data_IF_300291920337
#
_entry.id   IF_300291920337
#
_cell.length_a   1.000
_cell.length_b   1.000
_cell.length_c   1.000
_cell.angle_alpha   90.00
_cell.angle_beta   90.00
_cell.angle_gamma   90.00
#
_symmetry.space_group_name_H-M   'P 1'
#
loop_
_entity.id
_entity.type
_entity.pdbx_description
1 polymer ?
#
# COMPACT_ATOMS: atom_id res chain seq x y z
N UNK A 1 -21.10 -12.47 11.18
CA UNK A 1 -21.79 -12.88 10.13
C UNK A 1 -21.77 -11.15 8.73
N UNK A 2 -21.68 -10.01 10.05
CA UNK A 2 -21.88 -9.24 9.33
C UNK A 2 -20.43 -8.46 8.74
N UNK A 3 -19.40 -8.42 9.92
CA UNK A 3 -17.83 -7.68 8.95
C UNK A 3 -17.81 -8.18 7.69
N UNK A 4 -17.77 -9.70 7.29
CA UNK A 4 -17.54 -10.00 6.03
C UNK A 4 -18.06 -8.74 4.55
N UNK A 5 -19.47 -8.58 4.76
CA UNK A 5 -20.29 -7.44 4.37
C UNK A 5 -19.61 -6.54 4.03
N UNK A 6 -19.46 -5.43 5.15
CA UNK A 6 -19.00 -4.24 4.63
C UNK A 6 -17.61 -3.99 4.02
N UNK A 7 -16.67 -4.56 4.20
CA UNK A 7 -15.16 -5.20 3.98
C UNK A 7 -15.89 -5.20 2.50
N UNK A 8 -16.50 -6.50 1.60
CA UNK A 8 -17.18 -7.34 0.82
C UNK A 8 -17.64 -5.97 0.00
N UNK A 9 -18.10 -4.67 0.51
CA UNK A 9 -19.19 -3.92 -0.33
C UNK A 9 -17.75 -2.64 -0.96
N UNK A 10 -16.88 -2.19 0.07
CA UNK A 10 -16.32 -1.01 -0.09
C UNK A 10 -15.00 -1.75 -1.06
N UNK A 11 -14.66 -2.41 -0.74
CA UNK A 11 -13.65 -4.05 -1.79
C UNK A 11 -14.40 -4.26 -2.86
N UNK A 12 -15.42 -4.54 -2.96
CA UNK A 12 -16.30 -5.11 -4.00
C UNK A 12 -16.36 -3.45 -5.34
N UNK A 13 -16.67 -2.47 -4.70
CA UNK A 13 -16.94 -1.36 -5.51
C UNK A 13 -15.44 -1.02 -5.89
N UNK A 14 -14.48 -1.08 -5.15
CA UNK A 14 -12.94 -1.00 -6.05
C UNK A 14 -12.86 -1.66 -6.76
N UNK A 15 -12.65 -3.51 -6.68
CA UNK A 15 -13.14 -4.39 -7.75
C UNK A 15 -14.12 -4.17 -8.58
N UNK A 16 -14.76 -3.19 -8.76
CA UNK A 16 -15.82 -3.64 -9.84
C UNK A 16 -15.44 -2.20 -10.74
N UNK A 17 -14.18 -1.03 -10.66
CA UNK A 17 -13.68 -0.52 -11.56
C UNK A 17 -14.75 0.94 -11.26
N UNK A 18 -15.59 1.06 -10.69
CA UNK A 18 -16.48 2.35 -10.37
C UNK A 18 -15.71 3.18 -9.61
N UNK A 19 -14.68 4.08 -9.58
CA UNK A 19 -13.61 4.49 -8.89
C UNK A 19 -14.58 5.74 -7.76
N UNK A 20 -15.53 6.67 -8.65
CA UNK A 20 -15.80 7.40 -7.96
C UNK A 20 -16.89 7.15 -7.09
N UNK A 21 -17.78 5.92 -7.28
CA UNK A 21 -18.94 5.33 -6.21
C UNK A 21 -18.29 4.95 -5.21
N UNK A 22 -16.74 4.31 -5.39
CA UNK A 22 -16.09 3.73 -3.88
C UNK A 22 -15.48 4.96 -3.56
N UNK A 23 -15.62 6.06 -3.60
CA UNK A 23 -14.87 7.39 -3.10
C UNK A 23 -15.84 7.98 -2.25
N UNK A 24 -17.06 7.76 -2.45
CA UNK A 24 -18.51 8.49 -1.74
C UNK A 24 -18.29 7.65 -0.73
N UNK A 25 -18.26 6.50 -0.78
CA UNK A 25 -18.48 5.21 0.28
C UNK A 25 -17.68 5.11 1.20
N UNK A 26 -15.93 5.40 0.92
CA UNK A 26 -15.00 5.12 2.09
C UNK A 26 -15.06 7.00 2.27
N UNK A 27 -15.86 7.97 1.83
CA UNK A 27 -15.56 9.06 2.12
C UNK A 27 -16.68 9.17 3.90
N UNK A 28 -17.90 8.18 3.54
CA UNK A 28 -18.75 7.82 4.40
C UNK A 28 -17.92 7.25 5.70
N UNK A 29 -17.67 6.14 5.32
CA UNK A 29 -16.36 5.55 6.70
C UNK A 29 -15.68 6.19 7.26
N UNK A 30 -15.39 6.77 6.28
CA UNK A 30 -13.80 8.15 7.45
C UNK A 30 -14.95 8.99 8.25
N UNK A 31 -16.31 9.41 8.00
CA UNK A 31 -16.44 10.20 8.58
C UNK A 31 -17.68 9.39 9.71
N UNK A 32 -17.58 7.97 10.02
CA UNK A 32 -18.32 7.50 10.64
C UNK A 32 -17.22 6.95 11.49
N UNK A 33 -15.84 6.38 11.09
CA UNK A 33 -14.80 6.64 11.91
C UNK A 33 -14.54 7.64 12.86
N UNK A 34 -14.20 8.67 12.31
CA UNK A 34 -14.32 10.20 12.96
C UNK A 34 -15.58 10.56 14.01
N UNK A 35 -16.65 10.17 13.54
CA UNK A 35 -17.85 10.20 14.74
C UNK A 35 -17.87 9.15 16.20
N UNK A 36 -16.89 8.06 15.66
CA UNK A 36 -16.87 6.78 16.42
C UNK A 36 -15.72 7.66 17.58
N UNK A 37 -14.71 8.33 16.79
CA UNK A 37 -13.87 8.80 17.72
C UNK A 37 -12.64 7.45 17.62
N UNK A 38 -12.63 6.58 16.58
CA UNK A 38 -11.44 5.23 16.05
C UNK A 38 -10.36 5.87 16.24
N UNK A 39 -9.91 6.95 16.05
CA UNK A 39 -9.12 7.18 16.16
C UNK A 39 -7.86 7.33 18.05
N UNK A 40 -9.17 7.83 18.75
CA UNK A 40 -8.33 7.37 20.21
C UNK A 40 -8.75 6.11 20.59
N UNK A 41 -7.29 5.69 21.36
CA UNK A 41 -7.09 4.67 21.94
C UNK A 41 -8.36 3.91 23.61
N UNK A 42 -8.79 5.73 23.63
CA UNK A 42 -9.90 5.96 25.39
C UNK A 42 -10.72 5.63 25.07
N UNK A 43 -11.47 5.54 23.35
CA UNK A 43 -12.50 5.59 23.18
C UNK A 43 -12.89 3.89 22.76
N UNK A 44 -12.14 3.25 23.35
CA UNK A 44 -12.29 1.53 23.15
C UNK A 44 -11.92 0.62 24.42
N UNK A 45 -11.90 1.76 25.23
CA UNK A 45 -11.75 1.15 26.75
C UNK A 45 -13.12 0.89 27.25
N UNK A 46 -12.91 0.03 28.02
CA UNK A 46 -14.51 -0.80 28.16
C UNK A 46 -15.07 -1.81 27.43
N UNK A 47 -14.64 -1.86 26.18
CA UNK A 47 -15.10 -2.55 25.23
C UNK A 47 -14.80 -4.04 25.11
N UNK A 48 -15.44 -5.20 24.80
CA UNK A 48 -14.94 -6.45 24.49
C UNK A 48 -14.07 -6.38 23.75
N UNK A 49 -12.63 -7.13 24.07
CA UNK A 49 -11.76 -6.84 23.55
C UNK A 49 -11.40 -7.84 22.06
N UNK A 50 -12.38 -8.14 21.15
CA UNK A 50 -12.82 -8.78 20.27
C UNK A 50 -13.30 -6.93 19.78
N UNK A 51 -14.25 -6.56 20.21
CA UNK A 51 -15.16 -5.03 19.56
C UNK A 51 -13.91 -4.03 19.48
N UNK A 52 -12.85 -3.87 20.72
CA UNK A 52 -11.95 -2.92 20.74
C UNK A 52 -10.82 -3.09 18.99
N UNK A 53 -10.74 -4.61 19.42
CA UNK A 53 -9.51 -5.02 17.95
C UNK A 53 -10.29 -4.86 16.33
N UNK A 54 -11.75 -5.11 16.50
CA UNK A 54 -12.47 -5.03 15.35
C UNK A 54 -12.27 -3.24 14.99
N UNK A 55 -12.57 -2.28 15.88
CA UNK A 55 -12.40 -1.29 15.62
C UNK A 55 -10.96 -0.30 15.38
N UNK A 56 -9.87 -0.85 16.07
CA UNK A 56 -9.04 -0.68 15.45
C UNK A 56 -8.60 -1.17 14.25
N UNK A 57 -8.70 -2.30 13.41
CA UNK A 57 -8.69 -2.55 12.51
C UNK A 57 -9.71 -1.81 11.28
N UNK A 58 -10.74 -1.22 11.70
CA UNK A 58 -11.56 -0.44 11.06
C UNK A 58 -10.91 0.57 10.68
N UNK A 59 -10.17 1.77 11.63
CA UNK A 59 -9.33 2.86 11.79
C UNK A 59 -8.44 2.45 10.97
N UNK A 60 -7.63 1.47 11.05
CA UNK A 60 -6.42 1.32 10.42
C UNK A 60 -6.48 1.12 8.59
N UNK A 61 -7.59 0.24 8.66
CA UNK A 61 -7.50 0.34 6.94
C UNK A 61 -8.59 1.75 6.63
N UNK A 62 -9.47 2.43 7.47
CA UNK A 62 -9.48 3.44 6.41
C UNK A 62 -8.07 4.42 6.06
N UNK A 63 -7.41 5.15 7.66
CA UNK A 63 -6.16 5.32 7.81
C UNK A 63 -5.61 4.82 6.25
N UNK A 64 -4.91 3.78 5.92
CA UNK A 64 -4.42 3.51 4.81
C UNK A 64 -4.91 3.52 3.54
N UNK A 65 -6.33 3.50 3.40
CA UNK A 65 -7.00 3.54 2.25
C UNK A 65 -7.06 5.41 1.91
N UNK A 66 -7.19 6.34 2.92
CA UNK A 66 -6.92 7.69 2.67
C UNK A 66 -5.55 8.21 1.94
N UNK A 67 -4.88 7.43 2.56
CA UNK A 67 -3.10 7.30 2.18
C UNK A 67 -3.00 7.07 0.62
N UNK A 68 -3.43 6.10 0.41
CA UNK A 68 -3.60 5.30 -0.90
C UNK A 68 -4.32 6.16 -2.00
N UNK A 69 -5.26 6.93 -1.66
CA UNK A 69 -6.16 7.82 -2.52
C UNK A 69 -5.53 8.83 -2.95
N UNK A 70 -4.34 8.99 -2.01
CA UNK A 70 -4.39 10.68 -1.71
C UNK A 70 -2.97 10.44 -2.36
N UNK A 71 -2.20 9.15 -2.71
CA UNK A 71 -0.68 9.16 -3.16
C UNK A 71 -1.17 8.68 -4.44
N UNK A 72 -2.19 7.84 -4.73
CA UNK A 72 -2.34 7.12 -6.21
C UNK A 72 -3.29 7.70 -7.26
N UNK A 73 -3.94 8.38 -6.39
CA UNK A 73 -5.41 9.05 -6.94
C UNK A 73 -5.45 10.53 -7.27
N UNK A 74 -4.18 11.39 -6.89
CA UNK A 74 -3.89 12.50 -6.03
C UNK A 74 -5.50 13.00 -5.29
N UNK A 75 -5.87 12.55 -4.26
CA UNK A 75 -6.87 13.61 -3.74
C UNK A 75 -6.40 13.75 -2.26
N UNK A 76 -7.56 14.17 -1.79
CA UNK A 76 -6.97 15.20 -0.39
C UNK A 76 -6.90 14.56 0.75
N UNK A 77 -5.72 14.37 1.69
CA UNK A 77 -5.24 13.93 2.88
C UNK A 77 -6.45 14.25 3.70
N UNK A 78 -7.08 13.07 3.99
CA UNK A 78 -8.54 13.64 4.98
C UNK A 78 -8.27 13.02 6.84
N UNK A 79 -6.97 12.35 6.72
CA UNK A 79 -6.91 11.55 8.22
C UNK A 79 -5.51 11.96 8.41
N UNK A 80 -5.25 12.61 8.97
CA UNK A 80 -3.79 13.20 9.07
C UNK A 80 -3.49 13.01 10.66
N UNK A 81 -2.28 13.07 11.38
CA UNK A 81 -1.74 13.77 12.93
C UNK A 81 -2.54 14.82 13.18
N UNK A 82 -2.53 15.82 12.44
CA UNK A 82 -3.06 17.32 12.59
C UNK A 82 -4.67 17.52 12.53
N UNK A 83 -5.10 16.56 11.94
CA UNK A 83 -6.84 16.44 11.23
C UNK A 83 -7.19 16.26 12.71
N UNK A 84 -6.42 16.03 13.92
CA UNK A 84 -7.03 15.68 15.00
C UNK A 84 -6.58 16.23 16.45
N UNK A 85 -7.31 16.65 17.32
CA UNK A 85 -6.58 17.86 17.98
C UNK A 85 -5.99 17.23 19.04
N UNK A 86 -6.14 15.63 19.53
CA UNK A 86 -5.09 14.80 20.72
C UNK A 86 -3.98 14.09 19.51
N UNK A 87 -4.23 14.02 17.90
CA UNK A 87 -3.81 13.15 17.00
C UNK A 87 -4.37 11.49 17.34
N UNK A 88 -3.71 10.94 16.64
CA UNK A 88 -4.12 9.23 16.74
C UNK A 88 -3.43 8.49 17.87
N UNK A 89 -4.04 8.46 18.60
CA UNK A 89 -3.39 7.27 19.90
C UNK A 89 -3.31 5.75 19.96
N UNK A 90 -4.86 5.46 18.61
CA UNK A 90 -5.05 4.19 18.31
C UNK A 90 -3.93 3.03 18.19
N UNK A 91 -4.03 2.09 19.31
CA UNK A 91 -2.62 1.09 18.48
C UNK A 91 -3.09 0.65 17.16
N UNK A 92 -1.58 -0.19 17.19
CA UNK A 92 -1.64 -0.79 15.94
C UNK A 92 -2.48 -2.55 16.57
N UNK A 93 -3.33 -2.99 15.31
CA UNK A 93 -4.23 -4.41 15.97
C UNK A 93 -3.25 -5.03 16.74
N UNK A 94 -3.81 -6.04 17.49
CA UNK A 94 -2.76 -7.19 17.90
C UNK A 94 -3.06 -7.80 17.39
N UNK A 95 -3.76 -8.38 16.52
CA UNK A 95 -4.06 -9.61 16.21
C UNK A 95 -5.28 -10.97 16.51
N UNK A 96 -6.30 -10.19 18.04
CA UNK A 96 -6.85 -10.90 18.51
C UNK A 96 -8.14 -11.17 17.61
N UNK A 97 -8.74 -12.46 17.77
CA UNK A 97 -9.80 -12.78 17.25
C UNK A 97 -10.91 -13.72 18.27
N UNK A 98 -11.77 -13.34 18.18
CA UNK A 98 -13.06 -14.61 18.52
C UNK A 98 -13.39 -16.21 18.16
N UNK A 99 -12.52 -16.65 18.94
CA UNK A 99 -13.19 -18.47 18.71
C UNK A 99 -13.18 -18.37 20.17
N UNK A 100 -13.72 -18.89 21.18
CA UNK A 100 -13.87 -19.70 22.36
C UNK A 100 -13.74 -21.55 21.30
N UNK A 101 -12.86 -21.57 21.77
CA UNK A 101 -12.11 -23.39 21.22
C UNK A 101 -13.25 -23.95 21.36
N UNK A 102 -14.04 -24.25 20.23
CA UNK A 102 -15.41 -25.44 20.25
C UNK A 102 -14.40 -26.73 20.74
N UNK A 103 -14.13 -26.75 22.08
CA UNK A 103 -13.76 -28.04 22.01
C UNK A 103 -14.40 -29.25 22.03
N UNK A 104 -14.04 -29.42 20.54
CA UNK A 104 -14.04 -31.09 20.23
C UNK A 104 -13.32 -31.61 21.06
N UNK A 105 -13.81 -32.62 22.37
CA UNK A 105 -13.08 -33.75 22.76
C UNK A 105 -12.41 -34.63 22.10
N UNK A 106 -10.61 -34.41 21.61
CA UNK A 106 -10.01 -35.03 20.63
C UNK A 106 -8.86 -33.68 19.99
N UNK A 107 -8.90 -33.03 19.33
CA UNK A 107 -7.68 -32.09 19.24
C UNK A 107 -6.93 -31.49 20.27
N UNK A 108 -5.96 -32.17 20.53
CA UNK A 108 -4.53 -31.30 21.30
C UNK A 108 -4.51 -30.27 20.59
N UNK A 109 -4.18 -28.99 21.18
CA UNK A 109 -3.48 -28.22 20.76
C UNK A 109 -3.12 -27.76 19.45
N UNK A 110 -4.14 -26.98 18.31
CA UNK A 110 -4.71 -26.40 17.29
C UNK A 110 -3.68 -25.57 16.66
N UNK A 111 -2.59 -25.47 16.01
CA UNK A 111 -1.82 -24.56 15.30
C UNK A 111 -2.29 -23.04 14.97
N UNK A 112 -3.73 -22.85 15.16
CA UNK A 112 -4.37 -21.87 14.66
C UNK A 112 -3.98 -20.31 15.37
N UNK A 113 -3.47 -20.65 16.55
CA UNK A 113 -3.30 -19.05 17.57
C UNK A 113 -1.92 -18.30 16.36
N UNK A 114 -1.07 -19.26 16.52
CA UNK A 114 0.39 -18.84 15.75
C UNK A 114 0.06 -17.91 14.77
N UNK A 115 -0.63 -18.29 13.59
CA UNK A 115 -0.97 -18.29 12.47
C UNK A 115 -1.76 -16.63 12.37
N UNK A 116 -2.89 -16.34 13.14
CA UNK A 116 -3.78 -15.38 13.52
C UNK A 116 -2.90 -13.89 13.83
N UNK A 117 -1.57 -14.47 14.63
CA UNK A 117 -0.60 -13.63 15.43
C UNK A 117 0.12 -13.09 14.24
N UNK A 118 0.90 -13.95 13.16
CA UNK A 118 1.71 -13.65 11.69
C UNK A 118 0.98 -12.94 10.76
N UNK A 119 -0.67 -12.96 10.76
CA UNK A 119 -1.05 -12.38 9.25
C UNK A 119 -1.34 -10.95 10.20
N UNK A 120 -1.59 -10.65 11.00
CA UNK A 120 -1.22 -8.82 11.56
C UNK A 120 0.01 -8.09 11.32
N UNK A 121 1.27 -8.96 11.14
CA UNK A 121 2.34 -8.03 11.21
C UNK A 121 2.47 -8.03 10.06
N UNK A 122 2.08 -8.53 9.14
CA UNK A 122 1.99 -8.33 7.61
C UNK A 122 1.10 -6.62 7.18
N UNK A 123 -0.08 -6.62 7.67
CA UNK A 123 -0.80 -6.06 7.85
C UNK A 123 -0.36 -4.95 8.59
N UNK A 124 0.36 -4.55 9.93
CA UNK A 124 0.73 -3.92 10.75
C UNK A 124 2.34 -3.52 9.74
N UNK A 125 3.39 -3.83 9.11
CA UNK A 125 3.98 -3.55 8.68
C UNK A 125 3.51 -2.46 7.45
N UNK A 126 2.03 -3.13 6.73
CA UNK A 126 1.62 -2.02 5.13
C UNK A 126 1.69 -1.21 5.99
N UNK A 127 1.05 -1.09 6.93
CA UNK A 127 0.44 0.53 7.79
C UNK A 127 1.40 1.21 7.59
N UNK A 128 2.96 0.56 8.14
CA UNK A 128 4.12 1.40 8.48
C UNK A 128 4.57 1.85 6.94
N UNK A 129 4.30 1.38 6.24
CA UNK A 129 5.09 1.69 4.93
C UNK A 129 4.54 3.03 4.27
N UNK A 130 2.75 2.71 4.68
CA UNK A 130 2.26 3.96 4.12
C UNK A 130 2.39 4.68 4.81
N UNK A 131 2.58 5.38 5.96
CA UNK A 131 2.48 6.03 6.99
C UNK A 131 3.65 7.05 6.85
N UNK A 132 4.97 5.92 6.43
CA UNK A 132 6.16 6.21 6.13
C UNK A 132 6.53 7.17 5.01
N UNK A 133 5.83 6.50 4.56
CA UNK A 133 5.48 7.23 2.72
C UNK A 133 5.09 8.46 2.45
N UNK A 134 3.70 8.71 3.23
CA UNK A 134 2.90 9.78 3.46
C UNK A 134 3.88 11.37 4.33
N UNK A 135 4.15 10.41 5.45
CA UNK A 135 5.25 11.58 5.72
C UNK A 135 6.28 12.50 5.25
N UNK A 136 7.04 10.92 4.18
CA UNK A 136 7.81 11.64 3.74
C UNK A 136 6.77 12.56 2.51
N UNK A 137 6.22 12.37 1.70
CA UNK A 137 5.73 13.09 0.69
C UNK A 137 4.88 14.27 1.38
N UNK A 138 4.27 14.54 2.55
CA UNK A 138 3.89 15.65 2.86
C UNK A 138 4.86 16.33 3.00
N UNK A 139 6.19 16.44 3.75
CA UNK A 139 7.31 16.91 3.89
C UNK A 139 8.25 17.60 2.28
N UNK A 140 7.89 17.14 1.36
CA UNK A 140 8.19 17.11 -0.03
C UNK A 140 7.36 18.44 -0.11
N UNK A 141 5.79 18.03 -0.09
CA UNK A 141 4.88 19.10 -0.18
C UNK A 141 4.98 20.01 0.13
N UNK A 142 5.20 20.23 1.76
CA UNK A 142 5.53 21.27 2.42
C UNK A 142 6.77 22.18 1.74
N UNK A 143 7.75 21.98 1.56
CA UNK A 143 8.88 22.28 1.38
C UNK A 143 9.01 22.87 -0.21
N UNK A 144 8.18 22.40 -1.47
CA UNK A 144 7.75 22.98 -2.35
C UNK A 144 6.83 24.03 -2.33
N UNK A 145 5.47 24.04 -1.26
CA UNK A 145 4.81 24.96 -1.06
C UNK A 145 5.67 26.45 -0.47
N UNK A 146 6.90 26.06 0.20
CA UNK A 146 7.45 27.67 1.55
C UNK A 146 8.56 27.79 0.08
N UNK A 147 8.80 26.91 -1.09
CA UNK A 147 9.85 27.26 -1.92
C UNK A 147 9.26 28.62 -3.05
N UNK A 148 8.04 27.81 -3.15
CA UNK A 148 7.27 28.84 -4.46
C UNK A 148 6.54 29.87 -3.31
N UNK A 149 6.07 30.26 -1.86
CA UNK A 149 6.00 31.57 -1.75
C UNK A 149 7.62 32.70 -1.60
N UNK A 150 8.86 32.01 -1.18
CA UNK A 150 10.04 32.67 -1.50
C UNK A 150 10.44 33.16 -2.48
N UNK A 151 9.83 32.99 -3.47
CA UNK A 151 10.45 33.24 -4.57
C UNK A 151 9.28 34.01 -4.85
N UNK A 152 8.00 34.14 -4.84
CA UNK A 152 7.34 35.38 -5.12
C UNK A 152 7.66 36.63 -3.94
N UNK A 153 8.33 36.43 -3.18
CA UNK A 153 8.72 37.38 -2.23
C UNK A 153 10.04 38.18 -2.00
N UNK A 154 10.79 37.28 -2.89
CA UNK A 154 12.36 37.75 -2.89
C UNK A 154 12.53 37.18 -4.27
N UNK A 155 13.55 37.76 -5.13
CA UNK A 155 14.20 37.52 -6.17
C UNK A 155 15.41 36.13 -6.32
N UNK A 156 15.46 36.12 -4.32
CA UNK A 156 16.53 34.86 -4.52
C UNK A 156 16.25 33.08 -5.01
N UNK A 157 17.27 32.64 -5.57
CA UNK A 157 17.46 31.41 -5.88
C UNK A 157 17.06 30.64 -4.32
N UNK A 158 15.84 29.73 -4.49
CA UNK A 158 15.38 28.75 -3.24
C UNK A 158 16.82 28.22 -2.62
N UNK A 159 16.60 28.71 -1.57
CA UNK A 159 17.75 27.80 -0.79
C UNK A 159 17.18 26.93 0.16
N UNK A 160 17.41 25.79 -0.22
CA UNK A 160 16.63 24.91 0.92
C UNK A 160 17.87 24.73 2.04
N UNK A 161 16.91 25.53 3.24
CA UNK A 161 17.49 25.03 4.96
C UNK A 161 18.54 23.71 4.75
N UNK A 162 19.34 23.14 5.30
CA UNK A 162 20.45 22.20 6.10
C UNK A 162 19.40 21.61 7.05
N UNK A 163 18.66 21.62 7.57
CA UNK A 163 17.54 21.32 8.27
C UNK A 163 16.46 20.36 7.57
N UNK A 164 15.96 21.01 7.03
CA UNK A 164 15.33 21.12 5.87
C UNK A 164 15.56 19.74 5.14
N UNK A 165 16.95 19.48 4.28
CA UNK A 165 17.35 18.05 4.05
C UNK A 165 17.53 17.31 4.71
N UNK A 166 18.14 17.53 5.98
CA UNK A 166 18.62 16.65 7.09
C UNK A 166 17.22 15.64 7.31
N UNK A 167 16.31 16.42 7.55
CA UNK A 167 14.63 15.79 7.81
C UNK A 167 14.35 14.92 7.36
N UNK A 168 14.52 15.47 5.43
CA UNK A 168 14.30 14.57 4.23
C UNK A 168 14.83 13.11 4.42
N UNK A 169 16.37 13.45 4.33
CA UNK A 169 17.08 12.23 4.43
C UNK A 169 16.23 11.08 5.37
N UNK A 170 16.09 11.56 7.03
CA UNK A 170 15.91 11.05 7.70
C UNK A 170 14.64 10.32 7.75
N UNK A 171 13.57 11.00 7.25
CA UNK A 171 12.40 10.54 6.50
C UNK A 171 12.60 9.15 5.50
N UNK A 172 13.26 9.62 4.29
CA UNK A 172 13.79 9.04 3.51
C UNK A 172 14.49 7.51 3.61
N UNK A 173 15.21 7.44 5.09
CA UNK A 173 15.86 6.34 5.68
C UNK A 173 15.00 5.50 6.11
N UNK A 174 14.28 6.23 6.59
CA UNK A 174 13.18 5.59 7.68
C UNK A 174 12.36 4.78 6.51
N UNK A 175 11.69 5.29 5.26
CA UNK A 175 11.03 4.68 4.53
C UNK A 175 11.39 3.70 3.97
N UNK A 176 12.67 3.51 3.40
CA UNK A 176 13.66 2.46 2.96
C UNK A 176 14.17 1.61 3.79
N UNK A 177 14.09 1.16 4.56
CA UNK A 177 14.62 0.38 5.42
C UNK A 177 13.08 0.09 6.47
N UNK A 178 11.87 0.06 6.41
CA UNK A 178 10.80 0.53 6.62
C UNK A 178 10.43 -1.31 6.99
N UNK A 179 11.00 -2.33 5.97
CA UNK A 179 10.52 -3.33 6.17
C UNK A 179 12.00 -4.23 6.01
N UNK A 180 13.25 -3.86 6.58
CA UNK A 180 14.32 -4.91 6.83
C UNK A 180 14.27 -5.83 7.83
N UNK A 181 13.36 -4.87 8.90
CA UNK A 181 13.22 -6.36 10.38
C UNK A 181 12.18 -6.89 9.86
N UNK A 182 11.31 -7.13 8.66
CA UNK A 182 10.38 -7.71 8.77
C UNK A 182 11.09 -9.82 9.14
N UNK A 183 9.85 -10.36 9.65
CA UNK A 183 9.65 -11.94 9.91
C UNK A 183 10.55 -12.38 8.64
N UNK A 184 11.26 -13.69 9.03
CA UNK A 184 11.67 -14.38 7.61
C UNK A 184 10.66 -14.86 6.69
N UNK A 185 9.27 -15.50 6.84
CA UNK A 185 8.31 -15.26 6.39
C UNK A 185 7.54 -14.44 5.56
N UNK A 186 7.53 -13.04 6.05
CA UNK A 186 7.53 -11.73 5.14
C UNK A 186 8.62 -11.27 4.13
N UNK A 187 9.18 -12.04 4.07
CA UNK A 187 10.50 -11.49 3.41
C UNK A 187 10.69 -11.68 2.12
N UNK A 188 10.97 -10.94 0.67
CA UNK A 188 11.01 -11.10 -0.70
C UNK A 188 11.34 -12.47 -1.03
N UNK A 189 12.51 -12.78 -0.92
CA UNK A 189 13.25 -14.23 -0.84
C UNK A 189 12.02 -15.39 -1.04
N UNK A 190 11.17 -15.29 -0.11
CA UNK A 190 10.27 -16.25 1.01
C UNK A 190 9.60 -17.02 -0.12
N UNK A 191 9.56 -16.42 -1.72
CA UNK A 191 8.74 -16.56 -2.39
C UNK A 191 8.35 -18.51 -3.01
N UNK A 192 10.10 -18.61 -3.16
CA UNK A 192 10.72 -19.89 -3.65
C UNK A 192 11.19 -20.77 -3.02
N UNK A 193 11.25 -20.41 -1.62
CA UNK A 193 10.71 -21.36 -0.23
C UNK A 193 9.56 -21.77 0.03
N UNK A 194 8.50 -20.92 -0.44
CA UNK A 194 6.77 -21.53 0.13
C UNK A 194 6.14 -21.93 -0.93
N UNK A 195 6.43 -22.03 -2.22
CA UNK A 195 5.42 -22.15 -3.21
C UNK A 195 4.66 -23.40 -3.41
N UNK A 196 5.19 -24.26 -3.38
CA UNK A 196 5.16 -25.72 -3.37
C UNK A 196 4.05 -26.21 -1.80
N UNK A 197 4.43 -25.15 -0.86
CA UNK A 197 3.13 -25.51 0.73
C UNK A 197 2.12 -25.16 0.74
N UNK A 198 0.95 -26.42 0.52
CA UNK A 198 -0.39 -26.34 0.30
C UNK A 198 -0.96 -25.57 1.65
N UNK A 199 -0.40 -25.01 2.58
CA UNK A 199 -1.14 -24.68 3.80
C UNK A 199 -1.63 -22.83 3.78
N UNK A 200 -2.94 -22.90 4.32
CA UNK A 200 -3.25 -22.16 4.11
C UNK A 200 -2.56 -20.72 4.60
N UNK A 201 -1.86 -21.13 5.61
CA UNK A 201 -1.42 -20.11 6.56
C UNK A 201 -0.12 -19.93 5.75
N UNK A 202 0.60 -20.27 4.53
CA UNK A 202 1.51 -19.94 3.53
C UNK A 202 1.24 -19.42 3.02
N UNK A 203 -0.43 -19.56 2.60
CA UNK A 203 -1.07 -18.74 1.39
C UNK A 203 -1.37 -17.40 2.13
N UNK A 204 -1.52 -16.93 3.28
CA UNK A 204 -1.98 -16.21 3.78
C UNK A 204 -0.19 -15.12 3.82
N UNK A 205 0.62 -15.59 3.86
CA UNK A 205 1.76 -15.06 4.24
C UNK A 205 2.49 -14.93 3.04
N UNK A 206 2.22 -15.41 1.51
CA UNK A 206 2.25 -15.32 0.48
C UNK A 206 1.58 -13.85 -0.17
N UNK A 207 0.57 -13.58 0.19
CA UNK A 207 -0.56 -12.63 0.12
C UNK A 207 0.27 -11.36 0.45
N UNK A 208 0.30 -11.34 1.55
CA UNK A 208 1.00 -10.25 2.37
C UNK A 208 2.17 -9.85 1.93
N UNK A 209 3.08 -10.98 1.57
CA UNK A 209 4.62 -10.17 1.09
C UNK A 209 4.44 -10.16 -0.49
N UNK A 210 3.44 -10.09 -1.16
CA UNK A 210 3.31 -9.91 -2.45
C UNK A 210 3.10 -8.69 -2.58
N UNK A 211 1.89 -8.23 -1.66
CA UNK A 211 1.06 -6.52 -1.39
C UNK A 211 2.31 -6.16 -0.64
N UNK A 212 3.26 -6.30 -0.04
CA UNK A 212 4.29 -5.58 0.93
C UNK A 212 4.94 -5.31 0.04
N UNK A 213 5.58 -6.41 -0.88
CA UNK A 213 6.74 -5.84 -1.66
C UNK A 213 7.12 -4.99 -3.30
N UNK A 214 5.42 -5.56 -3.37
CA UNK A 214 4.51 -4.37 -4.33
C UNK A 214 4.48 -3.21 -4.27
N UNK A 215 4.19 -3.02 -2.90
CA UNK A 215 3.60 -1.51 -2.09
C UNK A 215 4.93 -0.97 -2.15
N UNK A 216 5.94 -1.03 -1.83
CA UNK A 216 7.35 -0.27 -1.71
C UNK A 216 8.18 -0.19 -3.09
N UNK A 217 7.58 -1.03 -3.73
CA UNK A 217 8.09 -0.62 -5.41
C UNK A 217 7.09 0.00 -5.70
N UNK A 218 5.93 0.43 -5.62
CA UNK A 218 4.94 1.53 -5.86
C UNK A 218 5.86 2.91 -5.07
N UNK A 219 5.67 2.83 -4.05
CA UNK A 219 5.65 4.00 -3.17
C UNK A 219 7.48 4.59 -3.63
N UNK A 220 8.56 3.83 -4.03
CA UNK A 220 9.57 4.15 -4.10
C UNK A 220 9.17 4.83 -5.83
N UNK A 221 8.34 4.34 -6.48
CA UNK A 221 8.36 5.20 -7.63
C UNK A 221 7.87 6.47 -7.28
N UNK A 222 7.28 6.14 -6.81
CA UNK A 222 6.22 7.78 -6.69
C UNK A 222 7.44 8.88 -5.66
N UNK A 223 7.88 8.36 -5.03
CA UNK A 223 8.84 9.29 -4.11
C UNK A 223 9.92 9.60 -4.92
N UNK A 224 10.14 9.01 -6.30
CA UNK A 224 11.12 8.92 -6.78
C UNK A 224 10.59 10.05 -7.58
N UNK A 225 9.57 10.17 -8.54
CA UNK A 225 9.19 11.15 -9.48
C UNK A 225 8.81 12.69 -8.22
N UNK A 226 8.27 12.30 -7.29
CA UNK A 226 8.31 14.05 -6.63
C UNK A 226 9.41 14.48 -6.34
N UNK A 227 10.35 13.69 -6.17
CA UNK A 227 11.62 14.33 -5.82
C UNK A 227 12.50 14.95 -6.85
N UNK A 228 12.29 14.09 -8.44
CA UNK A 228 12.81 15.03 -9.49
C UNK A 228 11.82 16.24 -9.91
N UNK A 229 10.61 16.06 -9.03
CA UNK A 229 10.26 17.38 -9.21
C UNK A 229 10.71 18.26 -8.35
N UNK A 230 11.46 18.54 -7.81
CA UNK A 230 12.34 19.76 -6.85
C UNK A 230 13.66 20.34 -7.40
N UNK A 231 13.53 21.22 -7.54
CA UNK A 231 14.61 22.23 -8.32
C UNK A 231 16.24 22.04 -8.55
N UNK A 232 16.13 21.20 -6.98
CA UNK A 232 18.16 20.99 -7.02
C UNK A 232 17.87 19.77 -6.66
N UNK A 233 17.27 18.65 -6.81
CA UNK A 233 17.12 17.15 -7.56
C UNK A 233 17.42 16.99 -8.94
N UNK A 234 17.85 18.10 -9.60
CA UNK A 234 17.72 17.65 -11.22
C UNK A 234 19.24 16.65 -10.89
N UNK A 235 19.14 15.69 -10.78
CA UNK A 235 20.07 14.65 -11.19
C UNK A 235 19.57 14.60 -12.74
N UNK A 236 20.81 14.62 -13.29
CA UNK A 236 20.79 14.43 -15.06
C UNK A 236 19.64 13.47 -15.38
N UNK A 237 18.61 13.99 -16.63
CA UNK A 237 17.19 13.53 -17.05
C UNK A 237 17.20 11.49 -16.90
N UNK A 238 18.39 11.09 -17.24
CA UNK A 238 19.14 9.91 -17.47
C UNK A 238 19.22 9.42 -15.91
N UNK A 239 19.61 9.98 -15.43
CA UNK A 239 20.04 9.64 -13.93
C UNK A 239 18.79 8.96 -13.44
N UNK A 240 17.56 9.75 -13.43
CA UNK A 240 16.19 9.25 -12.50
C UNK A 240 15.14 8.33 -13.32
N UNK A 241 15.49 8.58 -15.19
CA UNK A 241 14.91 7.69 -15.45
C UNK A 241 15.21 6.25 -15.64
N UNK A 242 16.89 5.85 -15.32
CA UNK A 242 17.41 5.14 -14.68
C UNK A 242 16.62 4.59 -13.53
N UNK A 243 16.70 5.06 -12.53
CA UNK A 243 16.04 4.61 -11.31
C UNK A 243 14.79 4.45 -11.10
N UNK A 244 14.33 4.57 -11.88
CA UNK A 244 13.00 4.49 -12.40
C UNK A 244 12.42 3.25 -12.99
N UNK A 245 13.46 2.98 -13.88
CA UNK A 245 13.39 1.51 -14.79
C UNK A 245 13.70 -0.05 -13.85
N UNK A 246 15.03 0.76 -12.57
CA UNK A 246 15.50 -0.10 -11.97
C UNK A 246 14.23 -0.22 -10.71
N UNK A 247 13.23 0.28 -10.55
CA UNK A 247 12.10 0.08 -9.43
C UNK A 247 11.19 -0.60 -10.42
N UNK A 248 11.34 -0.18 -11.56
CA UNK A 248 10.08 -1.27 -12.33
C UNK A 248 10.63 -2.52 -12.39
N UNK A 249 11.74 -3.30 -12.80
CA UNK A 249 12.48 -4.33 -12.70
C UNK A 249 12.33 -4.78 -10.89
N UNK A 250 12.65 -4.17 -10.14
CA UNK A 250 12.14 -4.97 -8.67
C UNK A 250 10.95 -5.72 -8.52
N UNK A 251 10.03 -4.30 -9.15
CA UNK A 251 8.83 -4.96 -9.20
C UNK A 251 8.32 -6.09 -9.96
N UNK A 252 8.90 -6.08 -10.93
CA UNK A 252 8.30 -7.07 -11.76
C UNK A 252 9.17 -8.20 -11.35
N UNK A 253 10.56 -8.40 -10.88
CA UNK A 253 10.90 -9.96 -9.91
C UNK A 253 10.00 -9.90 -9.30
N UNK A 254 9.49 -9.26 -8.26
CA UNK A 254 8.81 -9.88 -7.00
C UNK A 254 7.34 -10.51 -7.68
N UNK A 255 7.06 -9.69 -8.70
CA UNK A 255 5.11 -9.88 -9.23
C UNK A 255 5.86 -11.47 -9.86
N UNK A 256 7.05 -11.59 -11.16
CA UNK A 256 7.26 -12.67 -11.20
C UNK A 256 7.59 -13.95 -10.70
N UNK A 257 8.19 -13.96 -9.27
CA UNK A 257 8.30 -14.66 -8.12
C UNK A 257 7.29 -15.01 -7.92
N UNK A 258 6.31 -14.19 -7.18
CA UNK A 258 5.16 -14.42 -6.33
C UNK A 258 4.18 -15.53 -7.25
N UNK A 259 3.70 -16.70 -6.69
CA UNK A 259 2.90 -17.35 -7.08
C UNK A 259 1.14 -16.32 -7.60
N UNK A 260 0.90 -16.97 -8.88
CA UNK A 260 -0.07 -15.75 -9.36
C UNK A 260 -1.32 -15.75 -8.87
N UNK A 261 -1.93 -16.80 -8.21
CA UNK A 261 -3.22 -16.74 -7.44
C UNK A 261 -2.84 -15.67 -5.96
N UNK A 262 -1.40 -15.32 -5.71
CA UNK A 262 -1.48 -14.40 -4.25
C UNK A 262 -1.43 -13.12 -4.84
N UNK A 263 -1.19 -12.76 -6.01
CA UNK A 263 -1.67 -11.51 -6.90
C UNK A 263 -2.88 -11.09 -6.94
N UNK A 264 -3.68 -12.22 -7.17
CA UNK A 264 -5.33 -11.91 -7.83
C UNK A 264 -5.98 -11.65 -6.51
N UNK A 265 -5.62 -12.28 -5.44
CA UNK A 265 -6.56 -12.03 -4.05
C UNK A 265 -6.04 -10.53 -3.79
N UNK A 266 -5.09 -9.73 -4.24
CA UNK A 266 -5.26 -8.26 -3.95
C UNK A 266 -5.92 -7.74 -4.61
N UNK A 267 -6.35 -7.41 -5.46
CA UNK A 267 -7.58 -7.02 -6.13
C UNK A 267 -7.03 -6.13 -7.07
N UNK A 268 -8.05 -5.18 -7.41
CA UNK A 268 -8.00 -3.61 -7.97
C UNK A 268 -7.05 -2.79 -6.93
N UNK A 269 -6.63 -2.50 -5.79
CA UNK A 269 -5.61 -2.04 -5.33
C UNK A 269 -3.89 -2.77 -5.78
N UNK A 270 -4.11 -3.74 -5.86
CA UNK A 270 -2.93 -4.50 -6.81
C UNK A 270 -2.56 -3.98 -8.40
N UNK A 271 -3.73 -3.80 -8.96
CA UNK A 271 -3.53 -3.41 -10.25
C UNK A 271 -3.31 -2.02 -10.35
N UNK A 272 -3.83 -1.32 -9.19
CA UNK A 272 -3.69 0.24 -9.67
C UNK A 272 -2.10 0.31 -9.46
N UNK A 273 -1.53 -0.01 -8.46
CA UNK A 273 0.01 -0.19 -8.29
C UNK A 273 0.70 -0.34 -9.64
N UNK A 274 0.47 -1.35 -10.29
CA UNK A 274 1.29 -1.81 -11.52
C UNK A 274 0.99 -0.60 -12.65
N UNK A 275 -0.59 -0.47 -12.99
CA UNK A 275 -0.91 0.74 -13.75
C UNK A 275 0.12 1.70 -13.52
N UNK A 276 0.62 2.43 -12.22
CA UNK A 276 1.51 3.28 -12.24
C UNK A 276 2.88 3.45 -12.69
N UNK A 277 3.20 2.26 -12.33
CA UNK A 277 4.52 1.75 -12.70
C UNK A 277 4.54 2.02 -14.39
N UNK A 278 3.92 1.33 -14.71
CA UNK A 278 3.48 1.11 -16.39
C UNK A 278 3.53 2.60 -17.39
N UNK A 279 2.83 3.13 -16.57
CA UNK A 279 2.58 5.07 -16.96
C UNK A 279 3.68 5.54 -16.54
N UNK A 280 4.49 5.47 -15.51
CA UNK A 280 6.18 5.93 -15.61
C UNK A 280 6.89 5.12 -16.82
N UNK A 281 6.66 3.74 -17.16
CA UNK A 281 7.55 3.21 -18.31
C UNK A 281 7.14 3.73 -19.22
N UNK A 282 5.93 4.12 -19.94
CA UNK A 282 5.40 4.79 -20.94
C UNK A 282 6.07 6.26 -20.99
N UNK A 283 5.92 7.17 -19.57
CA UNK A 283 6.69 8.55 -20.06
C UNK A 283 8.15 8.29 -20.30
N UNK A 284 8.84 7.68 -19.66
CA UNK A 284 10.43 7.25 -20.21
C UNK A 284 10.68 6.79 -21.62
N UNK A 285 9.53 5.77 -22.35
CA UNK A 285 9.38 5.41 -23.77
C UNK A 285 8.96 6.75 -24.55
N UNK A 286 8.14 7.51 -24.28
CA UNK A 286 8.24 8.61 -24.81
C UNK A 286 8.72 9.77 -24.76
N UNK A 287 9.49 10.21 -23.81
CA UNK A 287 10.51 10.94 -23.47
C UNK A 287 11.97 11.14 -24.06
N UNK A 288 12.40 9.57 -24.17
CA UNK A 288 13.77 9.03 -24.37
C UNK A 288 13.50 8.20 -26.12
N UNK A 289 13.14 7.93 -26.96
CA UNK A 289 12.92 7.43 -28.35
C UNK A 289 13.54 6.19 -28.44
N UNK A 290 14.48 6.35 -28.76
CA UNK A 290 14.82 4.81 -29.24
C UNK A 290 16.40 4.44 -28.53
N UNK A 291 16.47 5.40 -27.74
CA UNK A 291 17.65 5.19 -26.80
C UNK A 291 17.55 4.10 -25.92
N UNK A 292 18.85 3.30 -25.40
CA UNK A 292 18.85 1.62 -24.75
C UNK A 292 18.06 2.03 -23.30
N UNK A 293 17.84 3.00 -22.69
CA UNK A 293 16.35 2.91 -21.81
C UNK A 293 15.27 2.72 -21.83
N UNK A 294 15.11 3.51 -23.07
CA UNK A 294 13.21 3.40 -23.45
C UNK A 294 13.66 2.06 -24.56
N UNK A 295 14.05 1.13 -24.53
CA UNK A 295 14.49 0.02 -25.07
C UNK A 295 13.98 -0.99 -23.89
N UNK A 296 14.87 -0.33 -22.78
CA UNK A 296 14.37 -0.96 -21.55
C UNK A 296 13.16 -1.50 -20.90
N UNK A 297 12.60 0.15 -21.25
CA UNK A 297 11.72 0.47 -20.79
C UNK A 297 10.17 -0.03 -21.66
N UNK A 298 10.57 -0.33 -22.67
CA UNK A 298 9.29 -0.84 -23.48
C UNK A 298 9.20 -2.78 -23.32
N UNK A 299 10.66 -3.20 -22.84
CA UNK A 299 10.47 -4.67 -22.48
C UNK A 299 9.85 -4.78 -21.57
N UNK A 300 10.05 -4.04 -20.41
CA UNK A 300 9.59 -3.88 -18.87
C UNK A 300 7.93 -3.75 -19.04
N UNK A 301 7.72 -2.86 -19.72
CA UNK A 301 5.80 -2.18 -19.67
C UNK A 301 5.58 -3.69 -20.99
N UNK A 302 5.91 -4.00 -21.42
CA UNK A 302 5.24 -5.15 -22.15
C UNK A 302 5.03 -6.72 -21.53
N UNK A 303 5.82 -6.63 -20.14
CA UNK A 303 5.68 -7.92 -19.21
C UNK A 303 4.58 -7.33 -18.35
N UNK A 304 4.37 -6.21 -17.85
CA UNK A 304 3.11 -5.44 -16.90
C UNK A 304 1.83 -5.40 -17.83
N UNK A 305 2.10 -4.69 -19.38
CA UNK A 305 0.77 -5.06 -19.78
C UNK A 305 0.13 -6.77 -19.81
N UNK A 306 1.39 -7.60 -20.12
CA UNK A 306 0.66 -9.13 -20.18
C UNK A 306 0.24 -9.50 -18.67
N UNK A 307 0.56 -9.35 -17.73
CA UNK A 307 0.51 -9.62 -16.37
C UNK A 307 -1.28 -8.72 -16.29
N UNK A 308 -0.83 -7.35 -16.34
CA UNK A 308 -2.24 -6.87 -16.44
C UNK A 308 -3.67 -7.63 -16.89
N UNK A 309 -3.63 -8.07 -18.36
CA UNK A 309 -4.76 -8.59 -19.09
C UNK A 309 -4.72 -9.95 -18.20
N UNK A 310 -3.89 -9.95 -18.13
CA UNK A 310 -4.35 -11.79 -16.76
C UNK A 310 -4.64 -11.72 -15.74
N UNK A 311 -4.94 -10.61 -15.16
CA UNK A 311 -4.95 -10.37 -14.12
C UNK A 311 -6.50 -10.24 -14.31
N UNK A 312 -7.10 -9.44 -15.44
CA UNK A 312 -8.39 -8.80 -15.88
C UNK A 312 -8.92 -9.81 -16.65
N UNK A 313 -8.50 -10.56 -17.11
CA UNK A 313 -9.47 -12.21 -17.80
C UNK A 313 -9.83 -13.02 -16.50
N UNK A 314 -8.62 -13.17 -15.63
CA UNK A 314 -9.01 -13.83 -14.46
C UNK A 314 -9.96 -13.63 -13.05
N UNK A 315 -10.03 -12.29 -13.17
CA UNK A 315 -11.13 -11.79 -12.50
C UNK A 315 -12.32 -12.00 -12.78
N UNK A 316 -12.53 -11.43 -14.04
CA UNK A 316 -13.48 -11.50 -15.26
C UNK A 316 -14.64 -13.36 -14.96
N UNK A 317 -13.24 -14.02 -14.71
CA UNK A 317 -13.84 -15.57 -14.88
C UNK A 317 -14.43 -16.00 -13.54
N UNK A 318 -13.59 -15.43 -12.37
CA UNK A 318 -13.76 -15.80 -10.62
C UNK A 318 -15.28 -14.71 -11.01
N UNK A 319 -15.34 -13.67 -11.16
CA UNK A 319 -16.87 -13.05 -11.27
C UNK A 319 -18.21 -14.32 -12.07
N UNK A 320 -18.07 -14.57 -13.04
CA UNK A 320 -19.08 -15.75 -14.09
C UNK A 320 -19.56 -16.69 -13.34
N UNK A 321 -17.43 -17.48 -12.36
CA UNK A 321 -18.86 -18.32 -11.69
C UNK A 321 -19.03 -18.30 -10.40
N UNK A 322 -18.86 -17.07 -9.95
CA UNK A 322 -19.69 -16.72 -8.91
C UNK A 322 -21.04 -16.72 -9.16
N UNK A 323 -21.32 -15.97 -9.93
CA UNK A 323 -22.79 -15.50 -10.31
C UNK A 323 -23.31 -16.86 -10.82
N UNK A 324 -22.65 -17.71 -11.55
CA UNK A 324 -23.33 -19.24 -11.73
C UNK A 324 -23.75 -19.84 -10.88
N UNK A 325 -23.07 -19.86 -9.13
CA UNK A 325 -23.55 -20.46 -8.05
C UNK A 325 -24.99 -19.95 -7.41
N UNK A 326 -25.35 -18.64 -8.11
CA UNK A 326 -26.76 -18.07 -7.63
C UNK A 326 -28.04 -18.72 -8.01
N UNK A 327 -28.21 -19.73 -9.05
CA UNK A 327 -28.99 -19.94 -9.61
C UNK A 327 -29.48 -21.52 -9.18
#
# INVERSE_FOLDING_TARGET
MGNQHCRSRTLAAFDAGKPKYSWHIFGEATRLAQVMQLNLETSLEGLQPIEAELRRRAFWIVYMGDKSAAILNNRPITIHKFSFESGITTSYPSGIEDEAPVLSPGNLVTNSDVVRITCIEGFNANLRLWQNASDLLLELRLMQDRNQQDLSMSNLQPLISAQEKDRLDALYVRFITCLDDLPPYLQSYTFAALADESRETTKQFLIQCANLQVSIHCLRMVITQKLENLPYYKSDIGHSDLRKTEIARDMLRVIQEAPFWSLQVNGEPYVEKIRLTGASLLEIIHRNGSSPIAARARSDFAVLLDLLTRLDSKASDALRNTSSLIH
#
